data_IF_146463758218
#
_entry.id   IF_146463758218
#
_cell.length_a   1.000
_cell.length_b   1.000
_cell.length_c   1.000
_cell.angle_alpha   90.00
_cell.angle_beta   90.00
_cell.angle_gamma   90.00
#
_symmetry.space_group_name_H-M   'P 1'
#
loop_
_entity.id
_entity.type
_entity.pdbx_description
1 polymer ?
#
# COMPACT_ATOMS: atom_id res chain seq x y z
N UNK A 1 -24.90 13.91 13.80
CA UNK A 1 -23.95 12.78 13.55
C UNK A 1 -23.02 14.27 12.86
N UNK A 2 -21.92 13.90 12.96
CA UNK A 2 -19.93 14.50 13.08
C UNK A 2 -20.28 14.52 11.84
N UNK A 3 -20.02 13.22 11.19
CA UNK A 3 -19.71 12.90 9.92
C UNK A 3 -20.68 12.03 9.01
N UNK A 4 -21.03 12.49 7.35
CA UNK A 4 -21.90 12.25 6.29
C UNK A 4 -21.53 10.87 6.01
N UNK A 5 -23.05 10.26 5.68
CA UNK A 5 -22.63 8.98 4.67
C UNK A 5 -21.86 9.10 3.84
N UNK A 6 -21.86 10.01 3.18
CA UNK A 6 -20.64 10.11 1.61
C UNK A 6 -19.47 9.73 1.74
N UNK A 7 -19.30 10.47 3.12
CA UNK A 7 -17.79 10.14 3.68
C UNK A 7 -17.25 8.41 4.13
N UNK A 8 -18.49 8.18 5.03
CA UNK A 8 -18.18 6.84 5.41
C UNK A 8 -18.87 5.55 4.15
N UNK A 9 -19.14 6.38 3.16
CA UNK A 9 -19.57 4.69 1.92
C UNK A 9 -20.80 4.53 2.30
N UNK A 10 -21.70 4.81 3.47
CA UNK A 10 -22.76 4.54 3.55
C UNK A 10 -22.63 3.42 4.79
N UNK A 11 -21.51 3.30 5.70
CA UNK A 11 -21.10 2.48 6.70
C UNK A 11 -21.43 3.19 8.33
N UNK A 12 -21.59 2.59 8.76
CA UNK A 12 -21.94 3.22 10.27
C UNK A 12 -20.44 3.47 11.00
N UNK A 13 -19.18 2.77 10.74
CA UNK A 13 -17.99 3.15 11.10
C UNK A 13 -17.40 4.54 10.51
N UNK A 14 -16.49 4.92 10.53
CA UNK A 14 -15.49 5.91 9.72
C UNK A 14 -14.20 5.59 9.75
N UNK A 15 -13.37 5.45 8.98
CA UNK A 15 -11.52 4.90 8.87
C UNK A 15 -11.01 6.44 9.43
N UNK A 16 -10.39 6.56 10.53
CA UNK A 16 -9.64 7.95 11.34
C UNK A 16 -8.19 7.47 10.67
N UNK A 17 -7.61 8.69 10.39
CA UNK A 17 -6.20 8.48 10.33
C UNK A 17 -5.66 9.90 10.80
N UNK A 18 -4.20 9.97 11.35
CA UNK A 18 -2.99 10.26 11.65
C UNK A 18 -1.99 10.97 11.36
N UNK A 19 -1.82 11.62 10.39
CA UNK A 19 -0.66 11.66 9.61
C UNK A 19 0.93 11.90 11.06
N UNK A 20 1.90 11.48 10.27
CA UNK A 20 3.02 12.13 11.20
C UNK A 20 3.47 13.13 11.01
N UNK A 21 3.34 13.31 9.29
CA UNK A 21 3.91 14.53 8.51
C UNK A 21 3.54 15.63 8.87
N UNK A 22 4.71 17.03 9.19
CA UNK A 22 4.00 17.82 9.70
C UNK A 22 3.07 18.66 8.66
N UNK A 23 3.77 19.16 7.40
CA UNK A 23 3.03 19.58 6.28
C UNK A 23 1.50 19.28 6.34
N UNK A 24 1.31 18.04 6.62
CA UNK A 24 -0.22 17.33 6.16
C UNK A 24 -0.68 17.67 7.58
N UNK A 25 -0.49 18.12 8.58
CA UNK A 25 -0.88 18.17 10.21
C UNK A 25 -1.40 20.05 9.84
N UNK A 26 -0.59 20.63 9.73
CA UNK A 26 -0.33 22.24 9.32
C UNK A 26 -2.05 22.21 8.12
N UNK A 27 -1.65 21.58 7.20
CA UNK A 27 -3.03 21.66 6.31
C UNK A 27 -4.54 20.97 7.20
N UNK A 28 -4.15 19.90 7.55
CA UNK A 28 -5.53 19.54 8.38
C UNK A 28 -6.39 20.78 9.66
N UNK A 29 -5.04 21.34 10.03
CA UNK A 29 -5.11 22.44 11.31
C UNK A 29 -5.48 23.71 10.26
N UNK A 30 -5.28 24.37 9.69
CA UNK A 30 -5.94 25.03 8.72
C UNK A 30 -7.47 25.28 8.23
N UNK A 31 -6.84 23.39 7.80
CA UNK A 31 -8.61 23.06 7.21
C UNK A 31 -9.80 22.83 8.51
N UNK A 32 -9.53 22.82 9.79
CA UNK A 32 -10.44 23.47 10.82
C UNK A 32 -10.31 21.72 11.43
N UNK A 33 -9.24 21.44 11.58
CA UNK A 33 -8.97 20.22 12.25
C UNK A 33 -8.75 18.86 11.61
N UNK A 34 -10.03 18.56 10.85
CA UNK A 34 -9.84 17.24 10.10
C UNK A 34 -10.94 17.51 8.57
N UNK A 35 -9.51 16.36 7.46
CA UNK A 35 -9.96 16.60 6.39
C UNK A 35 -10.65 14.83 5.94
N UNK A 36 -11.21 15.17 5.11
CA UNK A 36 -11.80 14.13 4.17
C UNK A 36 -10.91 13.46 3.03
N UNK A 37 -10.14 12.67 3.07
CA UNK A 37 -9.11 12.55 1.98
C UNK A 37 -9.31 11.27 1.32
N UNK A 38 -8.97 10.83 0.04
CA UNK A 38 -8.34 9.25 -0.36
C UNK A 38 -7.11 9.29 -0.74
N UNK A 39 -6.58 8.48 -1.16
CA UNK A 39 -5.28 8.51 -1.90
C UNK A 39 -5.44 9.44 -3.01
N UNK A 40 -3.81 10.09 -2.87
CA UNK A 40 -3.67 10.77 -4.50
C UNK A 40 -2.95 10.20 -5.09
N UNK A 41 -3.85 9.60 -6.02
CA UNK A 41 -3.92 9.10 -7.16
C UNK A 41 -4.78 8.44 -8.34
N UNK A 42 -5.09 8.33 -9.49
CA UNK A 42 -6.42 8.23 -9.81
C UNK A 42 -6.65 6.27 -9.47
N UNK A 43 -7.87 5.59 -9.01
CA UNK A 43 -8.09 4.67 -9.34
C UNK A 43 -7.68 3.31 -9.72
N UNK A 44 -6.90 2.24 -9.13
CA UNK A 44 -6.90 1.45 -9.64
C UNK A 44 -5.17 1.22 -9.96
N UNK A 45 -4.58 2.39 -9.86
CA UNK A 45 -2.95 2.68 -9.57
C UNK A 45 -2.31 2.84 -7.97
N UNK A 46 -1.24 2.38 -7.74
CA UNK A 46 -0.71 2.01 -6.40
C UNK A 46 -1.00 3.40 -6.09
N UNK A 47 -0.44 3.63 -4.85
CA UNK A 47 -0.24 4.74 -3.93
C UNK A 47 0.83 5.33 -3.95
N UNK A 48 0.88 6.81 -4.29
CA UNK A 48 1.98 7.35 -4.72
C UNK A 48 2.66 7.49 -3.94
N UNK A 49 4.43 7.49 -3.66
CA UNK A 49 5.50 7.82 -2.82
C UNK A 49 6.11 8.85 -3.08
N UNK A 50 5.69 9.89 -3.95
CA UNK A 50 6.57 10.85 -4.41
C UNK A 50 5.37 12.12 -4.66
N UNK A 51 5.84 13.43 -4.88
CA UNK A 51 4.94 14.53 -5.29
C UNK A 51 4.99 14.07 -7.09
N UNK A 52 6.16 13.91 -7.19
CA UNK A 52 5.95 13.51 -8.49
C UNK A 52 5.22 12.44 -9.21
N UNK A 53 5.02 11.59 -8.60
CA UNK A 53 3.85 10.27 -8.67
C UNK A 53 2.33 10.82 -8.83
N UNK A 54 2.18 11.79 -7.69
CA UNK A 54 1.28 12.94 -7.96
C UNK A 54 0.83 13.48 -8.92
N UNK A 55 1.53 14.18 -9.42
CA UNK A 55 1.65 14.80 -10.76
C UNK A 55 1.39 14.32 -12.10
N UNK A 56 1.88 12.78 -11.86
CA UNK A 56 1.59 12.17 -12.88
C UNK A 56 0.26 11.54 -13.41
N UNK A 57 -0.27 11.25 -12.38
CA UNK A 57 -1.80 11.49 -11.75
C UNK A 57 -2.75 12.34 -11.93
N UNK A 58 -2.34 13.16 -11.16
CA UNK A 58 -3.72 14.38 -10.94
C UNK A 58 -3.08 15.91 -11.52
N UNK A 59 -2.36 16.05 -12.48
CA UNK A 59 -1.66 17.32 -13.37
C UNK A 59 -3.43 17.66 -13.95
N UNK A 60 -3.88 18.85 -13.87
CA UNK A 60 -4.74 19.09 -14.72
C UNK A 60 -5.98 18.52 -13.99
N UNK A 61 -6.16 17.96 -12.77
CA UNK A 61 -7.25 17.41 -12.24
C UNK A 61 -7.10 18.11 -10.36
N UNK A 62 -6.10 18.98 -10.50
CA UNK A 62 -5.89 19.63 -8.86
C UNK A 62 -5.96 20.65 -9.15
N UNK A 63 -5.96 21.53 -8.51
CA UNK A 63 -4.83 23.25 -8.67
C UNK A 63 -4.18 23.32 -7.68
N UNK A 64 -3.75 22.39 -6.40
CA UNK A 64 -2.53 22.46 -6.31
C UNK A 64 -1.71 21.28 -5.78
N UNK A 65 -0.17 20.78 -5.83
CA UNK A 65 -0.32 19.43 -5.29
C UNK A 65 1.42 20.37 -3.96
N UNK A 66 1.12 19.99 -3.00
CA UNK A 66 1.89 20.19 -1.70
C UNK A 66 3.04 19.64 -2.15
N UNK A 67 4.31 19.47 -2.18
CA UNK A 67 5.51 18.56 -1.96
C UNK A 67 5.92 18.90 -0.53
N UNK A 68 5.68 17.13 0.18
CA UNK A 68 6.42 17.25 1.74
C UNK A 68 7.77 16.37 1.82
N UNK A 69 8.30 16.07 0.12
CA UNK A 69 8.83 15.27 0.15
C UNK A 69 8.36 13.63 -0.02
N UNK A 70 9.40 12.81 -0.21
CA UNK A 70 9.30 11.21 -0.19
C UNK A 70 8.55 10.60 0.94
N UNK A 71 8.13 9.55 1.22
CA UNK A 71 7.24 8.69 1.99
C UNK A 71 8.28 8.17 2.90
N UNK A 72 8.81 7.90 4.03
CA UNK A 72 9.23 6.98 4.48
C UNK A 72 8.54 5.37 4.54
N UNK A 73 7.68 5.70 4.58
CA UNK A 73 6.96 3.99 4.30
C UNK A 73 6.08 3.66 2.93
N UNK A 74 6.47 3.18 2.35
CA UNK A 74 5.97 3.13 1.11
C UNK A 74 5.07 2.49 0.44
N UNK A 75 4.53 1.28 1.67
CA UNK A 75 2.91 0.60 1.75
C UNK A 75 2.13 1.37 2.46
N UNK A 76 0.72 0.57 1.89
CA UNK A 76 -0.38 1.00 2.60
C UNK A 76 -0.45 0.96 4.44
N UNK A 77 -0.94 2.07 4.59
CA UNK A 77 -1.23 1.79 6.24
C UNK A 77 -2.03 0.71 6.75
N UNK A 78 -1.69 0.10 7.76
CA UNK A 78 -2.63 -1.19 8.80
C UNK A 78 -3.79 -0.13 8.82
N UNK A 79 -4.96 -0.81 8.47
CA UNK A 79 -6.23 -0.79 8.90
C UNK A 79 -6.59 -1.42 10.30
N UNK A 80 -6.90 -0.94 11.39
CA UNK A 80 -7.51 -2.04 12.38
C UNK A 80 -9.08 -1.21 13.02
N UNK A 81 -9.33 -2.40 12.80
CA UNK A 81 -11.04 -2.30 13.09
C UNK A 81 -11.51 -1.83 14.77
N UNK A 82 -11.40 -1.36 15.81
CA UNK A 82 -11.90 -1.26 17.24
C UNK A 82 -12.68 -0.96 17.33
N UNK A 83 -13.79 -1.37 16.70
CA UNK A 83 -15.53 -1.54 17.13
C UNK A 83 -16.07 -2.35 17.45
N UNK A 84 -14.91 -3.77 17.25
CA UNK A 84 -14.83 -5.08 17.84
C UNK A 84 -14.43 -5.37 18.93
N UNK A 85 -15.03 -7.03 19.43
CA UNK A 85 -13.70 -7.46 20.83
C UNK A 85 -13.42 -8.73 19.89
N UNK A 86 -12.04 -9.38 20.00
CA UNK A 86 -10.98 -8.60 20.56
C UNK A 86 -10.29 -7.25 18.95
N UNK A 87 -10.21 -6.22 18.86
CA UNK A 87 -9.65 -5.57 17.69
C UNK A 87 -9.25 -6.51 16.49
N UNK A 88 -9.65 -6.01 15.17
CA UNK A 88 -9.43 -6.68 13.84
C UNK A 88 -8.37 -6.06 13.08
N UNK A 89 -7.58 -6.84 12.17
CA UNK A 89 -6.56 -5.78 11.59
C UNK A 89 -7.47 -6.29 10.07
N UNK A 90 -7.76 -4.91 9.15
CA UNK A 90 -8.91 -5.41 8.28
C UNK A 90 -7.72 -5.40 6.92
N UNK A 91 -6.67 -4.47 7.40
CA UNK A 91 -5.73 -4.54 6.07
C UNK A 91 -4.14 -4.39 6.43
N UNK A 92 -3.39 -5.13 6.31
CA UNK A 92 -1.59 -5.94 6.80
C UNK A 92 -1.17 -3.93 6.60
N UNK A 93 -0.10 -3.87 6.52
CA UNK A 93 0.75 -2.48 6.61
C UNK A 93 1.95 -2.76 7.37
N UNK A 94 2.77 -1.49 7.74
CA UNK A 94 3.82 -1.29 8.19
C UNK A 94 3.58 -2.11 10.04
N UNK A 95 2.71 -1.35 10.53
CA UNK A 95 2.18 -1.64 11.46
C UNK A 95 1.67 -3.31 11.55
N UNK A 96 2.54 -3.68 12.37
CA UNK A 96 1.97 -5.24 12.64
C UNK A 96 1.46 -5.61 13.93
N UNK A 97 0.71 -6.77 13.78
CA UNK A 97 -0.16 -7.35 14.85
C UNK A 97 0.39 -7.29 15.74
N UNK A 98 2.20 -7.79 16.08
CA UNK A 98 2.84 -8.20 17.14
C UNK A 98 3.10 -6.42 18.19
N UNK A 99 3.36 -5.32 16.86
CA UNK A 99 2.96 -4.25 17.30
C UNK A 99 2.19 -3.42 17.97
N UNK A 100 1.01 -3.69 17.73
CA UNK A 100 -0.18 -3.69 18.18
C UNK A 100 -0.81 -4.34 19.98
N UNK A 101 -0.31 -5.66 19.59
CA UNK A 101 -0.70 -6.40 20.58
C UNK A 101 0.65 -6.20 21.96
N UNK A 102 1.40 -4.99 21.66
CA UNK A 102 2.26 -4.65 23.11
C UNK A 102 1.69 -3.51 23.57
N UNK A 103 0.85 -3.09 22.78
CA UNK A 103 -0.28 -1.53 22.91
C UNK A 103 -1.53 -2.09 23.69
N UNK A 104 -2.02 -2.73 22.49
CA UNK A 104 -3.66 -2.72 23.52
C UNK A 104 -4.25 -4.39 23.64
N UNK A 105 -3.01 -5.54 23.92
CA UNK A 105 -3.27 -6.74 24.07
C UNK A 105 -3.89 -7.29 22.68
N UNK A 106 -4.62 -8.17 23.12
CA UNK A 106 -5.16 -9.32 21.53
C UNK A 106 -5.38 -8.60 20.70
N UNK A 107 -5.25 -8.89 19.16
CA UNK A 107 -5.91 -7.98 18.09
C UNK A 107 -5.90 -9.61 17.15
N UNK A 108 -6.56 -9.97 16.66
CA UNK A 108 -7.03 -10.70 15.68
C UNK A 108 -7.19 -10.12 14.13
N UNK A 109 -6.63 -11.22 12.60
CA UNK A 109 -6.59 -10.40 11.48
C UNK A 109 -8.18 -11.22 10.62
N UNK A 110 -8.28 -10.43 10.21
CA UNK A 110 -9.85 -10.77 8.91
C UNK A 110 -9.30 -11.89 8.25
N UNK A 111 -10.43 -12.99 8.29
CA UNK A 111 -10.18 -14.31 7.78
C UNK A 111 -10.20 -14.11 6.44
N UNK A 112 -10.92 -13.05 5.55
CA UNK A 112 -11.04 -12.30 4.14
C UNK A 112 -9.38 -12.29 3.76
N UNK A 113 -8.50 -11.58 4.37
CA UNK A 113 -6.99 -11.81 4.00
C UNK A 113 -6.44 -12.92 4.26
N UNK A 114 -6.80 -14.07 4.93
CA UNK A 114 -6.12 -15.32 4.92
C UNK A 114 -6.64 -16.20 3.79
N UNK A 115 -8.01 -16.01 3.35
CA UNK A 115 -8.88 -16.97 2.70
C UNK A 115 -10.05 -15.96 1.64
N UNK A 116 -9.10 -15.67 0.12
CA UNK A 116 -9.72 -14.79 -1.22
C UNK A 116 -11.05 -15.19 -1.34
N UNK A 117 -11.36 -15.89 -1.49
CA UNK A 117 -12.06 -16.89 -1.95
C UNK A 117 -13.83 -16.71 -0.93
N UNK A 118 -13.94 -15.75 -0.07
CA UNK A 118 -14.86 -15.53 0.98
C UNK A 118 -16.03 -14.76 0.64
N UNK A 119 -16.90 -14.95 0.08
CA UNK A 119 -18.21 -14.21 -0.55
C UNK A 119 -18.35 -12.99 0.42
N UNK A 120 -17.82 -12.80 1.17
CA UNK A 120 -18.60 -11.48 2.21
C UNK A 120 -18.26 -10.31 1.99
N UNK A 121 -18.81 -9.34 2.05
CA UNK A 121 -18.69 -7.96 2.11
C UNK A 121 -17.54 -7.44 2.50
N UNK A 122 -16.40 -6.74 1.77
CA UNK A 122 -15.12 -6.14 1.83
C UNK A 122 -15.61 -4.97 3.02
N UNK A 123 -15.07 -4.81 4.49
CA UNK A 123 -15.19 -3.80 5.53
C UNK A 123 -14.10 -2.45 5.27
N UNK A 124 -13.67 -2.72 4.30
CA UNK A 124 -12.19 -1.56 4.08
C UNK A 124 -12.50 -1.44 2.66
N UNK A 125 -11.66 -0.13 2.20
CA UNK A 125 -11.50 -0.18 1.30
C UNK A 125 -10.15 -0.63 0.77
N UNK A 126 -10.24 -1.29 -0.50
CA UNK A 126 -9.13 -2.07 -0.95
C UNK A 126 -8.95 -3.78 -0.71
N UNK A 127 -9.90 -4.20 -0.09
CA UNK A 127 -10.63 -5.62 -0.28
C UNK A 127 -11.17 -5.93 -1.20
N UNK A 128 -11.94 -5.56 -2.00
CA UNK A 128 -13.01 -5.88 -2.34
C UNK A 128 -12.75 -6.24 -4.19
N UNK A 129 -11.43 -4.94 -4.54
CA UNK A 129 -10.78 -5.00 -6.04
C UNK A 129 -9.21 -5.29 -6.25
N UNK A 130 -9.01 -5.35 -7.22
CA UNK A 130 -7.82 -5.54 -7.54
C UNK A 130 -7.02 -4.02 -7.31
N UNK A 131 -6.94 -3.68 -6.45
CA UNK A 131 -6.45 -2.13 -5.80
C UNK A 131 -5.11 -2.28 -6.51
N UNK A 132 -3.88 -1.25 -6.33
CA UNK A 132 -2.83 -0.74 -6.16
C UNK A 132 -1.86 -2.06 -6.89
N UNK A 133 -2.56 -2.25 -8.25
CA UNK A 133 -1.84 -3.11 -9.17
C UNK A 133 -0.40 -2.51 -10.15
N UNK A 134 0.73 -2.24 -9.77
CA UNK A 134 1.22 -2.12 -10.69
C UNK A 134 0.97 -2.78 -11.99
N UNK A 135 1.44 -1.90 -13.47
CA UNK A 135 1.05 -2.63 -15.05
C UNK A 135 2.03 -3.58 -15.02
N UNK A 136 2.92 -3.59 -14.75
CA UNK A 136 3.71 -5.45 -14.92
C UNK A 136 3.47 -6.10 -13.99
N UNK A 137 3.72 -7.36 -14.53
CA UNK A 137 3.49 -8.30 -13.64
C UNK A 137 4.47 -8.47 -12.98
N UNK A 138 4.23 -8.88 -11.53
CA UNK A 138 5.36 -9.04 -10.97
C UNK A 138 5.56 -10.69 -10.48
N UNK A 139 6.46 -11.61 -10.01
CA UNK A 139 6.75 -12.93 -9.73
C UNK A 139 7.81 -12.55 -8.37
N UNK A 140 7.15 -13.24 -7.39
CA UNK A 140 8.09 -13.32 -6.42
C UNK A 140 8.59 -14.85 -6.37
N UNK A 141 9.92 -15.06 -5.77
CA UNK A 141 10.83 -16.25 -6.39
C UNK A 141 11.33 -16.55 -4.95
N UNK A 142 10.96 -17.42 -4.13
CA UNK A 142 11.35 -17.97 -2.69
C UNK A 142 12.63 -19.51 -2.74
N UNK A 143 13.22 -19.51 -1.80
CA UNK A 143 14.20 -20.68 -1.97
C UNK A 143 15.23 -20.15 -1.21
N UNK A 144 16.39 -21.11 -1.01
CA UNK A 144 18.01 -21.22 -1.09
C UNK A 144 18.16 -19.89 -1.62
N UNK A 145 18.93 -19.07 -1.57
CA UNK A 145 19.75 -17.97 -1.97
C UNK A 145 20.20 -18.75 -3.56
N UNK A 146 21.22 -19.46 -3.34
CA UNK A 146 21.80 -20.15 -4.80
C UNK A 146 20.98 -20.28 -5.88
N UNK A 147 19.75 -21.26 -5.04
CA UNK A 147 18.86 -21.37 -6.46
C UNK A 147 17.74 -20.38 -6.60
N UNK A 148 17.35 -19.43 -5.48
CA UNK A 148 16.75 -18.48 -5.99
C UNK A 148 17.41 -17.63 -7.35
N UNK A 149 18.62 -17.26 -7.21
CA UNK A 149 19.50 -16.09 -7.87
C UNK A 149 19.77 -17.11 -9.47
N UNK A 150 19.56 -18.04 -9.21
CA UNK A 150 19.80 -18.86 -10.42
C UNK A 150 18.45 -18.92 -11.18
N UNK A 151 17.62 -19.26 -10.79
CA UNK A 151 15.86 -18.87 -11.20
C UNK A 151 15.93 -17.80 -11.71
N UNK A 152 15.69 -16.35 -10.60
CA UNK A 152 15.70 -14.90 -11.57
C UNK A 152 16.48 -14.91 -12.89
N UNK A 153 17.95 -15.55 -12.68
CA UNK A 153 18.66 -15.03 -14.14
C UNK A 153 17.87 -15.80 -14.95
N UNK A 154 17.51 -17.12 -15.06
CA UNK A 154 17.17 -17.94 -16.46
C UNK A 154 15.73 -17.08 -16.19
N UNK A 155 15.04 -17.15 -15.80
CA UNK A 155 13.15 -16.72 -15.84
C UNK A 155 13.65 -15.09 -16.86
N UNK A 156 14.52 -14.41 -15.90
CA UNK A 156 14.71 -13.08 -16.89
C UNK A 156 15.03 -12.86 -18.42
N UNK A 157 16.40 -13.92 -18.33
CA UNK A 157 16.73 -14.13 -19.74
C UNK A 157 15.62 -14.60 -20.61
N UNK A 158 15.21 -15.85 -20.10
CA UNK A 158 13.69 -16.00 -21.44
C UNK A 158 12.95 -15.08 -22.12
N UNK A 159 12.56 -14.56 -20.23
CA UNK A 159 11.48 -13.09 -20.65
C UNK A 159 11.90 -11.90 -21.94
N UNK A 160 13.55 -11.52 -21.04
CA UNK A 160 14.25 -11.26 -22.47
C UNK A 160 13.65 -11.10 -23.99
N UNK A 161 14.52 -12.74 -23.92
CA UNK A 161 14.23 -13.25 -25.11
C UNK A 161 13.39 -12.95 -25.94
N UNK A 162 12.26 -13.60 -25.26
CA UNK A 162 10.89 -12.92 -25.93
C UNK A 162 10.40 -11.84 -25.76
N UNK A 163 11.01 -10.75 -25.78
CA UNK A 163 10.52 -9.11 -25.79
C UNK A 163 10.27 -8.64 -24.62
N UNK A 164 10.31 -9.32 -23.84
CA UNK A 164 9.62 -8.58 -22.52
C UNK A 164 10.82 -7.34 -22.09
N UNK A 165 9.97 -6.33 -21.35
CA UNK A 165 11.20 -5.35 -20.90
C UNK A 165 11.08 -6.63 -19.10
N UNK A 166 12.05 -6.44 -18.39
CA UNK A 166 12.89 -7.11 -17.40
C UNK A 166 13.17 -6.28 -16.61
N UNK A 167 12.60 -6.07 -15.44
CA UNK A 167 13.41 -5.62 -14.02
C UNK A 167 13.38 -6.72 -12.95
N UNK A 168 14.70 -6.33 -12.06
CA UNK A 168 15.24 -7.62 -11.31
C UNK A 168 14.75 -6.54 -9.81
N UNK A 169 14.36 -6.68 -8.65
CA UNK A 169 14.23 -6.35 -7.72
C UNK A 169 15.31 -7.25 -6.81
N UNK A 170 16.34 -6.73 -6.14
CA UNK A 170 16.63 -7.67 -4.85
C UNK A 170 17.70 -6.86 -3.68
N UNK A 171 18.11 -7.20 -2.97
CA UNK A 171 18.60 -6.33 -2.02
C UNK A 171 20.17 -6.28 -2.04
N UNK A 172 20.76 -5.46 -1.42
CA UNK A 172 22.01 -4.67 -1.65
C UNK A 172 22.64 -6.42 -2.01
N UNK A 173 22.91 -7.36 -1.12
CA UNK A 173 23.19 -8.08 -1.08
C UNK A 173 24.04 -9.26 -2.00
N UNK A 174 22.56 -9.13 -3.04
CA UNK A 174 22.51 -10.18 -4.10
C UNK A 174 22.52 -9.33 -5.72
N UNK A 175 22.36 -8.24 -5.50
CA UNK A 175 22.22 -6.99 -6.88
C UNK A 175 23.40 -7.68 -7.76
N UNK A 176 25.18 -8.07 -7.21
CA UNK A 176 26.14 -8.46 -8.16
C UNK A 176 25.80 -9.58 -8.62
N UNK A 177 24.59 -10.13 -8.53
CA UNK A 177 24.64 -11.55 -9.24
C UNK A 177 23.53 -11.53 -9.78
N UNK A 178 22.86 -10.84 -10.35
CA UNK A 178 21.87 -10.40 -11.61
C UNK A 178 22.49 -9.96 -12.64
N UNK A 179 21.86 -10.79 -13.31
CA UNK A 179 22.91 -10.38 -14.90
C UNK A 179 21.97 -9.41 -16.02
N UNK A 180 21.12 -9.30 -15.59
CA UNK A 180 19.71 -7.76 -16.50
C UNK A 180 19.64 -6.70 -15.41
N UNK A 181 19.13 -5.66 -16.17
CA UNK A 181 19.39 -4.52 -15.69
C UNK A 181 18.71 -4.62 -13.81
N UNK A 182 18.98 -4.03 -13.49
CA UNK A 182 18.61 -3.90 -11.91
C UNK A 182 17.53 -2.62 -11.70
N UNK A 183 16.29 -2.71 -11.20
CA UNK A 183 15.94 -1.93 -10.36
C UNK A 183 16.10 -1.29 -8.79
N UNK A 184 17.19 -0.17 -8.97
CA UNK A 184 17.31 -0.07 -7.07
C UNK A 184 16.36 0.48 -6.61
N UNK A 185 15.48 0.16 -5.02
CA UNK A 185 14.44 0.33 -5.01
C UNK A 185 15.32 1.70 -3.64
#
# INVERSE_FOLDING_TARGET
RQVPYGTTGGLDTVAVRMPVDEIAREVIDAGGGYIAAPSANTSGRPSPTTAQHVAEDLTGRVDMIVDGGAVEIGVESTILDVTVEPPMILRPGAITKEMFEEVIGEVTVDRTLIRPDSKQVPKAPGMKYRHYAPKADLTIIEGPLEKVTAEINKRAKEKSRAGYKVGIIGTEETVAEYKLSLIHI
#
